data_IF_335421193508
#
_entry.id   IF_335421193508
#
_cell.length_a   1.000
_cell.length_b   1.000
_cell.length_c   1.000
_cell.angle_alpha   90.00
_cell.angle_beta   90.00
_cell.angle_gamma   90.00
#
_symmetry.space_group_name_H-M   'P 1'
#
loop_
_entity.id
_entity.type
_entity.pdbx_description
1 polymer ?
#
# COMPACT_ATOMS: atom_id res chain seq x y z
N UNK A 1 13.08 -13.88 4.98
CA UNK A 1 11.98 -13.28 3.83
C UNK A 1 12.84 -12.60 2.54
N UNK A 2 13.20 -13.58 1.69
CA UNK A 2 13.96 -12.76 0.09
C UNK A 2 13.36 -11.71 -0.43
N UNK A 3 11.84 -12.36 -0.14
CA UNK A 3 10.91 -10.59 -0.93
C UNK A 3 10.88 -9.36 -0.42
N UNK A 4 10.59 -9.65 1.24
CA UNK A 4 10.71 -8.32 1.92
C UNK A 4 9.12 -8.26 2.08
N UNK A 5 8.11 -8.79 1.82
CA UNK A 5 6.76 -8.73 1.82
C UNK A 5 5.82 -9.79 2.55
N UNK A 6 5.12 -9.63 2.55
CA UNK A 6 4.04 -10.52 3.94
C UNK A 6 2.47 -10.58 3.36
N UNK A 7 1.73 -11.11 3.26
CA UNK A 7 0.66 -10.70 4.02
C UNK A 7 -0.38 -11.90 4.16
N UNK A 8 -1.87 -12.63 4.08
CA UNK A 8 -2.41 -13.49 4.66
C UNK A 8 -2.00 -14.74 3.73
N UNK A 9 -3.00 -15.77 4.49
CA UNK A 9 -2.79 -17.42 4.09
C UNK A 9 -3.08 -17.23 2.37
N UNK A 10 -2.24 -18.18 1.69
CA UNK A 10 -1.54 -19.55 2.34
C UNK A 10 -0.25 -18.87 2.43
N UNK A 11 0.50 -19.82 3.43
CA UNK A 11 1.50 -19.69 4.11
C UNK A 11 2.74 -19.20 2.99
N UNK A 12 3.55 -18.64 3.50
CA UNK A 12 4.93 -18.00 2.91
C UNK A 12 5.46 -18.22 1.42
N UNK A 13 5.97 -19.68 1.67
CA UNK A 13 6.91 -20.46 0.37
C UNK A 13 6.07 -20.98 -0.52
N UNK A 14 4.46 -20.89 -0.27
CA UNK A 14 3.38 -21.08 -1.42
C UNK A 14 3.54 -19.10 -1.69
N UNK A 15 3.43 -18.20 -0.98
CA UNK A 15 3.20 -16.85 -1.64
C UNK A 15 4.28 -16.68 -2.83
N UNK A 16 5.40 -17.39 -2.19
CA UNK A 16 7.20 -17.06 -3.06
C UNK A 16 7.05 -17.86 -4.38
N UNK A 17 6.86 -19.13 -4.09
CA UNK A 17 6.16 -20.45 -5.55
C UNK A 17 5.40 -19.09 -6.43
N UNK A 18 4.38 -18.53 -5.92
CA UNK A 18 3.26 -18.39 -7.03
C UNK A 18 3.93 -16.79 -8.00
N UNK A 19 5.04 -15.89 -7.27
CA UNK A 19 5.86 -15.44 -8.10
C UNK A 19 6.64 -16.05 -9.25
N UNK A 20 6.38 -17.01 -9.53
CA UNK A 20 6.58 -17.84 -11.04
C UNK A 20 5.56 -17.48 -12.25
N UNK A 21 4.18 -17.60 -11.68
CA UNK A 21 3.37 -17.29 -12.40
C UNK A 21 3.28 -15.72 -12.98
N UNK A 22 4.62 -14.99 -12.58
CA UNK A 22 4.29 -13.38 -13.00
C UNK A 22 5.94 -13.08 -13.09
N UNK A 23 6.45 -14.17 -13.54
CA UNK A 23 8.10 -13.84 -14.41
C UNK A 23 7.85 -12.93 -15.56
N UNK A 24 6.78 -12.61 -16.74
CA UNK A 24 6.75 -11.50 -17.70
C UNK A 24 6.30 -10.43 -16.87
N UNK A 25 5.83 -10.23 -15.96
CA UNK A 25 5.75 -8.56 -15.37
C UNK A 25 6.82 -8.13 -14.90
N UNK A 26 6.72 -6.69 -15.64
CA UNK A 26 8.16 -6.02 -15.03
C UNK A 26 7.69 -4.54 -15.40
N UNK A 27 8.50 -3.08 -14.94
CA UNK A 27 8.09 -2.18 -15.07
C UNK A 27 8.76 -1.83 -16.57
N UNK A 28 7.92 -0.70 -17.05
CA UNK A 28 8.10 0.28 -18.09
C UNK A 28 6.68 -0.22 -19.21
N UNK A 29 7.24 -0.21 -20.70
CA UNK A 29 6.45 0.17 -21.28
C UNK A 29 6.82 -1.73 -22.55
N UNK A 30 6.18 -1.76 -22.85
CA UNK A 30 5.88 -3.10 -24.06
C UNK A 30 6.32 -2.39 -25.59
N UNK A 31 7.46 -2.62 -26.31
CA UNK A 31 7.99 -1.91 -27.85
C UNK A 31 6.88 -2.43 -28.43
N UNK A 32 6.70 -1.62 -29.16
CA UNK A 32 5.35 -1.47 -30.49
C UNK A 32 6.23 -2.69 -31.43
N UNK A 33 5.04 -2.82 -32.09
CA UNK A 33 5.04 -4.52 -33.24
C UNK A 33 4.51 -4.35 -34.13
N UNK A 34 4.20 -4.88 -35.43
CA UNK A 34 3.33 -4.76 -36.49
C UNK A 34 2.61 -6.24 -36.66
N UNK A 35 1.57 -6.09 -37.25
CA UNK A 35 0.68 -7.13 -36.84
C UNK A 35 -0.48 -7.45 -38.49
N UNK A 36 0.42 -7.86 -39.85
CA UNK A 36 -0.04 -7.58 -40.95
C UNK A 36 0.70 -6.19 -41.24
N UNK A 37 -0.51 -5.19 -41.70
CA UNK A 37 -0.30 -3.94 -41.91
C UNK A 37 -0.71 -2.65 -40.40
N UNK A 38 -1.13 -3.57 -39.58
CA UNK A 38 -1.64 -3.10 -38.12
C UNK A 38 -0.06 -2.50 -37.13
N UNK A 39 -0.39 -1.36 -36.87
CA UNK A 39 0.86 -0.79 -35.80
C UNK A 39 0.28 -1.34 -34.72
N UNK A 40 1.00 -2.05 -33.76
CA UNK A 40 0.20 -1.95 -32.26
C UNK A 40 1.90 -0.78 -31.41
N UNK A 41 1.34 -0.28 -30.48
CA UNK A 41 1.70 0.25 -29.73
C UNK A 41 1.49 0.67 -28.42
N UNK A 42 1.69 0.22 -26.97
CA UNK A 42 1.56 1.33 -25.75
C UNK A 42 0.95 2.56 -26.28
N UNK A 43 -0.50 2.58 -25.27
CA UNK A 43 -0.99 3.72 -24.68
C UNK A 43 -0.72 4.64 -24.31
N UNK A 44 0.31 4.41 -23.21
CA UNK A 44 1.31 4.98 -21.75
C UNK A 44 1.72 4.54 -21.31
N UNK A 45 2.92 4.55 -20.31
CA UNK A 45 3.47 3.94 -18.91
C UNK A 45 3.35 2.91 -18.56
N UNK A 46 3.67 1.88 -18.10
CA UNK A 46 3.48 0.42 -17.05
C UNK A 46 2.49 -0.39 -17.55
N UNK A 47 2.54 -0.61 -19.25
CA UNK A 47 2.22 -1.92 -20.34
C UNK A 47 3.10 -3.07 -20.52
N UNK A 48 4.11 -2.41 -19.71
CA UNK A 48 4.90 -4.02 -19.23
C UNK A 48 4.24 -4.54 -18.09
N UNK A 49 4.07 -4.27 -17.25
CA UNK A 49 3.04 -5.03 -16.30
C UNK A 49 1.88 -5.58 -16.30
N UNK A 50 1.34 -5.69 -17.33
CA UNK A 50 0.18 -6.41 -18.32
C UNK A 50 0.61 -8.09 -17.52
N UNK A 51 -0.87 -8.37 -16.42
CA UNK A 51 -0.75 -9.62 -16.08
C UNK A 51 -0.81 -9.36 -14.79
N UNK A 52 -0.35 -7.99 -13.85
CA UNK A 52 -0.06 -7.99 -11.95
C UNK A 52 -1.59 -7.89 -11.59
N UNK A 53 -2.12 -8.63 -10.80
CA UNK A 53 -3.54 -8.94 -10.55
C UNK A 53 -4.07 -7.70 -10.01
N UNK A 54 -4.92 -7.50 -9.94
CA UNK A 54 -6.27 -6.00 -9.31
C UNK A 54 -6.88 -6.69 -8.00
N UNK A 55 -7.16 -7.97 -7.92
CA UNK A 55 -8.17 -8.02 -6.60
C UNK A 55 -7.38 -7.88 -5.29
N UNK A 56 -8.64 -7.66 -4.47
CA UNK A 56 -7.77 -7.63 -3.11
C UNK A 56 -7.41 -8.91 -2.19
N UNK A 57 -7.42 -10.12 -3.33
CA UNK A 57 -7.23 -11.42 -2.30
C UNK A 57 -5.45 -11.33 -1.87
N UNK A 58 -5.26 -12.39 -0.23
CA UNK A 58 -3.83 -11.91 0.01
C UNK A 58 -2.85 -12.55 -1.08
N UNK A 59 -3.16 -13.59 -2.22
CA UNK A 59 -2.40 -13.48 -3.02
C UNK A 59 -1.79 -13.01 -3.96
N UNK A 60 -2.71 -12.16 -4.59
CA UNK A 60 -2.91 -10.32 -5.37
C UNK A 60 -2.36 -9.59 -5.07
N UNK A 61 -2.44 -9.37 -3.58
CA UNK A 61 -2.03 -7.87 -2.90
C UNK A 61 -0.39 -8.29 -2.35
N UNK A 62 -0.02 -10.10 -1.95
CA UNK A 62 1.62 -10.00 -2.53
C UNK A 62 2.05 -10.11 -3.73
N UNK A 63 1.90 -10.70 -4.47
CA UNK A 63 2.49 -10.09 -6.34
C UNK A 63 2.40 -8.87 -6.52
N UNK A 64 1.18 -7.79 -5.85
CA UNK A 64 1.68 -6.33 -5.81
C UNK A 64 2.76 -5.83 -5.14
N UNK A 65 2.76 -6.32 -3.78
CA UNK A 65 3.47 -5.63 -2.95
C UNK A 65 4.93 -6.32 -3.00
N UNK A 66 5.01 -7.14 -3.74
CA UNK A 66 6.30 -7.71 -4.23
C UNK A 66 7.15 -7.28 -5.25
N UNK A 67 6.30 -6.60 -6.44
CA UNK A 67 6.57 -6.46 -7.79
C UNK A 67 6.39 -4.32 -6.95
N UNK A 68 5.88 -3.49 -6.66
CA UNK A 68 6.19 -2.27 -6.22
C UNK A 68 7.41 -2.06 -5.52
N UNK A 69 7.23 -3.18 -4.52
CA UNK A 69 8.92 -3.01 -3.63
C UNK A 69 10.26 -3.37 -4.47
N UNK A 70 10.10 -4.26 -5.43
CA UNK A 70 11.23 -4.58 -6.38
C UNK A 70 11.71 -3.43 -7.53
N UNK A 71 10.75 -2.25 -7.60
CA UNK A 71 10.80 -1.53 -8.81
C UNK A 71 10.90 -0.13 -7.49
N UNK A 72 11.07 -0.02 -6.90
CA UNK A 72 10.86 1.24 -5.82
C UNK A 72 12.33 1.68 -6.29
N UNK A 73 13.18 3.00 -6.36
CA UNK A 73 14.01 3.68 -6.86
C UNK A 73 14.75 3.15 -5.12
N UNK A 74 16.14 3.51 -5.10
CA UNK A 74 16.67 3.68 -3.77
C UNK A 74 16.71 5.42 -3.82
N UNK A 75 16.50 5.31 -2.29
CA UNK A 75 15.84 6.39 -1.74
C UNK A 75 17.22 7.84 -1.20
N UNK A 76 17.38 8.75 -0.99
CA UNK A 76 18.57 9.23 -0.07
C UNK A 76 18.54 9.61 1.09
N UNK A 77 17.03 9.59 1.52
CA UNK A 77 17.03 9.78 2.78
C UNK A 77 15.78 9.14 3.55
N UNK A 78 15.64 8.55 4.78
CA UNK A 78 15.39 7.68 5.47
C UNK A 78 13.43 8.66 4.95
N UNK A 79 13.67 9.66 5.00
CA UNK A 79 11.82 10.71 5.16
C UNK A 79 11.68 10.37 4.11
N UNK A 80 12.16 10.15 2.49
CA UNK A 80 11.91 10.18 1.49
C UNK A 80 11.41 8.73 1.49
N UNK A 81 12.36 7.45 1.76
CA UNK A 81 11.85 6.15 2.05
C UNK A 81 10.10 5.87 2.67
N UNK A 82 10.30 6.69 4.05
CA UNK A 82 8.78 6.73 4.35
C UNK A 82 7.51 7.21 4.02
N UNK A 83 7.87 8.09 2.68
CA UNK A 83 6.94 8.67 1.72
C UNK A 83 6.76 7.31 0.50
N UNK A 84 7.54 7.44 0.03
CA UNK A 84 7.55 6.27 -0.97
C UNK A 84 7.10 4.80 0.01
N UNK A 85 7.27 4.43 0.99
CA UNK A 85 6.35 3.61 1.30
C UNK A 85 5.33 3.48 1.72
N UNK A 86 4.67 5.01 1.93
CA UNK A 86 3.21 4.98 2.12
C UNK A 86 2.64 5.07 0.19
N UNK A 87 3.15 5.46 -0.71
CA UNK A 87 2.91 5.56 -2.34
C UNK A 87 2.47 4.27 -2.34
N UNK A 88 3.34 3.35 -1.66
CA UNK A 88 3.43 1.64 -2.37
C UNK A 88 1.82 1.27 -1.53
N UNK A 89 2.56 1.53 -0.56
CA UNK A 89 1.11 1.37 0.68
C UNK A 89 -0.34 1.20 0.33
N UNK A 90 -0.55 2.86 -0.71
CA UNK A 90 -1.76 3.20 -0.95
C UNK A 90 -2.33 2.00 -1.81
N UNK A 91 -2.04 1.40 -2.73
CA UNK A 91 -2.04 0.33 -3.44
C UNK A 91 -2.88 -1.16 -2.83
N UNK A 92 -3.36 -0.73 -1.50
CA UNK A 92 -3.46 -1.62 -0.47
C UNK A 92 -4.35 -1.72 0.11
N UNK A 93 -5.25 -0.19 0.53
CA UNK A 93 -6.12 0.26 0.62
C UNK A 93 -7.22 -0.10 0.20
N UNK A 94 -8.39 -0.66 1.13
CA UNK A 94 -9.86 -1.41 0.55
C UNK A 94 -10.80 -1.06 0.97
N UNK A 95 -11.43 0.16 -0.10
CA UNK A 95 -12.68 0.77 0.22
C UNK A 95 -13.65 -0.72 0.79
N UNK A 96 -14.50 -0.16 1.79
CA UNK A 96 -15.43 -1.20 2.68
C UNK A 96 -16.24 -2.05 1.67
N UNK A 97 -16.77 -1.77 0.33
CA UNK A 97 -18.16 -2.30 -0.12
C UNK A 97 -17.30 -3.41 -1.20
N UNK A 98 -15.91 -3.99 -1.52
CA UNK A 98 -15.47 -4.57 -1.66
C UNK A 98 -14.97 -5.97 -1.20
N UNK A 99 -15.26 -6.02 -0.07
CA UNK A 99 -15.46 -7.19 0.80
C UNK A 99 -17.00 -7.93 0.77
N UNK A 100 -17.42 -7.42 0.31
CA UNK A 100 -19.36 -8.09 0.44
C UNK A 100 -19.40 -8.14 -1.28
N UNK A 101 -20.15 -9.27 -1.11
CA UNK A 101 -20.98 -9.45 -2.22
C UNK A 101 -22.37 -8.77 -2.11
N UNK A 102 -23.30 -9.47 -3.48
CA UNK A 102 -24.80 -8.65 -3.46
C UNK A 102 -25.84 -8.78 -2.11
N UNK A 103 -25.55 -10.69 -2.05
CA UNK A 103 -26.28 -11.04 -0.86
C UNK A 103 -26.18 -10.57 0.56
N UNK A 104 -24.70 -10.11 1.05
CA UNK A 104 -24.11 -9.60 2.07
C UNK A 104 -24.35 -7.78 2.22
N UNK A 105 -24.62 -7.53 1.47
CA UNK A 105 -24.91 -5.54 1.71
C UNK A 105 -25.61 -5.08 2.82
N UNK A 106 -26.13 -5.98 3.54
CA UNK A 106 -27.02 -5.54 5.05
C UNK A 106 -25.43 -5.44 5.81
N UNK A 107 -24.16 -6.82 6.01
CA UNK A 107 -23.49 -6.82 6.70
C UNK A 107 -22.03 -5.83 6.79
N UNK A 108 -22.48 -4.65 6.05
CA UNK A 108 -21.39 -3.87 5.16
C UNK A 108 -21.29 -3.04 6.60
N UNK A 109 -19.83 -2.72 7.31
CA UNK A 109 -20.05 -1.83 8.03
C UNK A 109 -19.92 -0.72 8.49
N UNK A 110 -20.27 0.26 9.06
CA UNK A 110 -20.06 1.86 8.99
C UNK A 110 -19.01 2.17 9.06
N UNK A 111 -17.92 1.49 8.53
CA UNK A 111 -16.29 2.34 8.32
C UNK A 111 -16.23 2.93 6.66
N UNK A 112 -15.43 3.60 6.40
CA UNK A 112 -14.85 3.90 5.01
C UNK A 112 -13.85 2.61 4.41
N UNK A 113 -13.24 2.50 4.75
CA UNK A 113 -12.49 1.03 4.55
C UNK A 113 -12.29 0.13 5.71
N UNK A 114 -11.91 -1.13 5.06
CA UNK A 114 -11.14 -2.41 5.88
C UNK A 114 -9.58 -2.04 5.99
N UNK A 115 -8.94 -1.38 5.33
CA UNK A 115 -7.64 -0.70 5.98
C UNK A 115 -7.99 -0.05 7.06
N UNK A 116 -8.15 0.31 8.02
CA UNK A 116 -8.16 0.70 8.93
C UNK A 116 -7.05 1.93 9.62
N UNK A 117 -6.06 1.63 9.01
CA UNK A 117 -4.88 2.55 9.39
C UNK A 117 -3.51 1.88 8.70
N UNK A 118 -3.00 2.49 8.38
CA UNK A 118 -1.20 2.38 7.67
C UNK A 118 -0.22 2.71 8.45
N UNK A 119 0.72 1.89 8.02
CA UNK A 119 1.98 1.98 9.15
C UNK A 119 3.35 2.10 8.65
N UNK A 120 4.57 2.86 8.74
CA UNK A 120 5.66 2.79 8.21
C UNK A 120 6.35 3.18 9.39
N UNK A 121 7.43 1.99 9.66
CA UNK A 121 8.47 2.59 10.86
C UNK A 121 10.10 2.66 10.30
N UNK A 122 10.80 3.88 10.78
CA UNK A 122 11.82 3.90 10.27
C UNK A 122 12.65 3.63 11.80
N UNK A 123 12.85 2.26 11.65
CA UNK A 123 13.70 1.78 12.40
C UNK A 123 15.32 2.44 12.88
N UNK A 124 16.06 3.16 11.76
CA UNK A 124 17.40 3.50 12.20
C UNK A 124 17.10 4.92 13.07
N UNK A 125 16.16 5.67 12.54
CA UNK A 125 15.80 6.87 13.34
C UNK A 125 15.01 6.83 14.58
N UNK A 126 14.55 5.48 14.76
CA UNK A 126 13.58 5.37 15.69
C UNK A 126 12.04 6.34 15.59
N UNK A 127 11.90 6.33 13.75
CA UNK A 127 10.68 6.78 13.88
C UNK A 127 9.51 5.74 13.28
N UNK A 128 8.12 6.49 14.22
CA UNK A 128 7.04 5.31 13.95
C UNK A 128 5.71 6.71 13.25
N UNK A 129 5.75 6.19 11.93
CA UNK A 129 4.64 7.01 11.22
C UNK A 129 3.15 6.27 11.21
N UNK A 130 2.45 6.64 10.62
CA UNK A 130 0.96 6.14 10.56
C UNK A 130 -0.21 7.43 10.07
N UNK A 131 -1.47 6.90 9.25
CA UNK A 131 -2.19 7.42 9.05
C UNK A 131 -3.41 6.55 9.22
N UNK A 132 -5.22 7.44 9.21
CA UNK A 132 -6.00 6.35 9.29
C UNK A 132 -7.24 6.12 7.90
N UNK A 133 -8.08 5.76 8.41
CA UNK A 133 -9.09 5.46 7.05
C UNK A 133 -9.84 6.52 7.29
N UNK A 134 -9.79 7.36 8.25
CA UNK A 134 -10.68 8.43 8.26
C UNK A 134 -9.63 10.13 8.12
N UNK A 135 -8.31 10.01 8.65
CA UNK A 135 -7.61 10.76 8.10
C UNK A 135 -6.75 10.38 7.86
N UNK A 136 -5.73 11.06 6.58
CA UNK A 136 -4.66 10.69 4.99
C UNK A 136 -3.77 11.59 5.81
N UNK A 137 -3.72 12.58 6.51
CA UNK A 137 -2.62 13.18 7.50
C UNK A 137 -1.85 12.21 8.27
N UNK A 138 -0.32 12.33 7.88
CA UNK A 138 0.31 10.72 8.50
C UNK A 138 0.87 11.60 9.88
N UNK A 139 0.60 11.37 11.05
CA UNK A 139 1.71 11.25 12.20
C UNK A 139 2.42 10.98 12.31
N UNK A 140 3.51 11.36 13.45
CA UNK A 140 4.51 10.88 13.66
C UNK A 140 4.54 10.31 14.82
N UNK A 141 5.31 9.41 15.96
CA UNK A 141 5.50 9.27 17.24
C UNK A 141 7.60 8.85 16.98
N UNK A 142 7.53 9.86 17.82
CA UNK A 142 9.26 9.82 18.02
C UNK A 142 9.31 8.87 19.30
N UNK A 143 10.07 7.99 18.87
CA UNK A 143 9.77 7.05 20.23
C UNK A 143 11.51 7.36 21.21
N UNK A 144 12.32 8.14 20.40
CA UNK A 144 13.60 8.48 21.11
C UNK A 144 13.40 9.43 22.26
N UNK A 145 11.75 10.07 22.35
CA UNK A 145 11.10 11.09 23.16
C UNK A 145 10.71 10.39 24.54
N UNK A 146 10.19 8.86 24.26
CA UNK A 146 9.66 8.01 25.06
C UNK A 146 10.26 7.61 26.16
N UNK A 147 10.48 7.88 27.45
CA UNK A 147 11.04 6.80 28.49
C UNK A 147 10.43 5.65 28.72
N UNK A 148 10.95 4.89 28.26
CA UNK A 148 10.60 3.47 28.22
C UNK A 148 10.87 2.24 29.37
N UNK A 149 11.57 2.99 30.85
CA UNK A 149 12.02 2.63 31.62
C UNK A 149 10.90 2.82 32.96
N UNK A 150 10.19 3.68 32.45
CA UNK A 150 8.92 4.19 33.43
C UNK A 150 7.94 2.95 33.83
N UNK A 151 7.82 2.32 32.78
CA UNK A 151 6.90 0.61 32.67
C UNK A 151 5.28 1.68 32.53
N UNK A 152 5.04 3.04 32.54
CA UNK A 152 3.70 3.41 32.45
C UNK A 152 3.17 3.74 31.16
N UNK A 153 2.22 2.58 31.01
CA UNK A 153 1.68 2.66 29.33
C UNK A 153 0.74 3.95 29.21
N UNK A 154 0.98 4.67 28.07
CA UNK A 154 0.60 5.85 27.67
C UNK A 154 -0.25 5.63 26.46
N UNK A 155 -1.56 6.19 26.25
CA UNK A 155 -2.51 5.65 25.21
C UNK A 155 -2.78 6.83 24.69
N UNK A 156 -2.80 6.90 23.36
CA UNK A 156 -3.82 8.09 22.44
C UNK A 156 -4.73 7.65 21.67
N UNK A 157 -5.83 8.65 21.48
CA UNK A 157 -6.66 8.18 20.35
C UNK A 157 -6.00 8.20 18.81
N UNK A 158 -6.09 7.19 18.15
CA UNK A 158 -5.70 7.63 16.72
C UNK A 158 -6.18 8.37 16.17
N UNK A 159 -6.81 9.03 15.70
CA UNK A 159 -7.85 9.89 15.22
C UNK A 159 -9.14 10.28 15.97
N UNK A 160 -9.63 11.70 15.01
CA UNK A 160 -10.68 12.35 15.63
C UNK A 160 -12.26 11.57 15.45
N UNK A 161 -12.00 10.20 14.85
CA UNK A 161 -12.83 9.20 15.00
C UNK A 161 -14.32 10.20 13.37
N UNK A 162 -13.73 10.71 12.65
CA UNK A 162 -14.42 11.06 11.56
C UNK A 162 -13.51 11.96 10.41
N UNK A 163 -14.33 11.90 9.19
CA UNK A 163 -13.28 12.27 7.89
C UNK A 163 -12.31 13.98 8.06
N UNK A 164 -11.69 14.10 8.18
CA UNK A 164 -11.35 15.16 8.10
C UNK A 164 -10.80 15.68 6.72
N UNK A 165 -10.19 17.46 6.53
CA UNK A 165 -9.59 17.69 5.34
C UNK A 165 -9.35 19.09 5.87
N UNK A 166 -8.78 19.72 4.99
CA UNK A 166 -8.14 21.24 5.39
C UNK A 166 -8.86 22.44 4.61
N UNK A 167 -9.63 22.96 4.88
CA UNK A 167 -10.03 23.92 3.71
C UNK A 167 -9.18 25.22 3.34
N UNK A 168 -8.89 24.99 2.37
CA UNK A 168 -7.98 25.99 1.53
C UNK A 168 -8.27 27.02 0.84
N UNK A 169 -9.77 27.42 1.12
CA UNK A 169 -10.50 28.33 0.50
C UNK A 169 -9.79 29.36 0.81
N UNK A 170 -9.27 30.47 -0.84
CA UNK A 170 -8.74 31.99 -0.60
C UNK A 170 -10.18 32.86 -0.03
N UNK A 171 -10.01 33.15 1.10
CA UNK A 171 -11.03 33.99 1.59
C UNK A 171 -10.51 35.65 1.18
N UNK A 172 -10.88 35.81 0.16
CA UNK A 172 -10.85 37.51 -0.49
C UNK A 172 -11.44 38.68 0.56
#
# INVERSE_FOLDING_TARGET
>A
NDVGVITNPPHFPWQVLNLNNYINVRPGVVAPRTVGDLHLKSFGYGSAAWGLPGDFSPPSRFVRAAFFRSTAPPLATPLAAVAEAFHILNNFDIPIGVEFGEEEREKIPDIPSATQWTAVSDLASGMFYYKTMRDSAVKRVNLNRIDFATGVETAYVLDKGVFTFEDVTPIR
#
